data_IF_945977857833
#
_entry.id   IF_945977857833
#
_cell.length_a   1.000
_cell.length_b   1.000
_cell.length_c   1.000
_cell.angle_alpha   90.00
_cell.angle_beta   90.00
_cell.angle_gamma   90.00
#
_symmetry.space_group_name_H-M   'P 1'
#
loop_
_entity.id
_entity.type
_entity.pdbx_description
1 polymer ?
#
# COMPACT_ATOMS: atom_id res chain seq x y z
N UNK A 1 -70.25 -45.56 -2.02
CA UNK A 1 -69.93 -46.04 -3.43
C UNK A 1 -68.86 -45.18 -3.66
N UNK A 2 -67.63 -46.37 -3.89
CA UNK A 2 -66.36 -45.95 -4.76
C UNK A 2 -66.15 -44.54 -5.09
N UNK A 3 -64.53 -44.79 -4.47
CA UNK A 3 -63.08 -43.87 -4.71
C UNK A 3 -63.53 -43.69 -6.03
N UNK A 4 -62.29 -42.51 -6.33
CA UNK A 4 -61.27 -42.27 -7.14
C UNK A 4 -60.15 -40.86 -6.83
N UNK A 5 -59.33 -41.44 -6.24
CA UNK A 5 -58.46 -40.67 -6.15
C UNK A 5 -57.61 -40.38 -7.95
N UNK A 6 -57.28 -39.01 -7.37
CA UNK A 6 -55.57 -38.38 -8.74
C UNK A 6 -55.16 -37.31 -8.70
N UNK A 7 -54.23 -37.49 -7.77
CA UNK A 7 -52.84 -37.22 -8.32
C UNK A 7 -52.91 -34.98 -8.59
N UNK A 8 -52.33 -34.54 -8.29
CA UNK A 8 -51.95 -33.21 -7.92
C UNK A 8 -50.60 -33.36 -8.33
N UNK A 9 -49.70 -33.26 -9.54
CA UNK A 9 -48.58 -33.46 -9.95
C UNK A 9 -47.91 -32.25 -9.68
N UNK A 10 -47.00 -31.68 -8.70
CA UNK A 10 -46.73 -30.42 -8.47
C UNK A 10 -45.39 -30.40 -9.19
N UNK A 11 -45.25 -29.63 -10.69
CA UNK A 11 -44.21 -29.82 -11.07
C UNK A 11 -43.17 -28.97 -10.33
N UNK A 12 -41.89 -29.22 -9.74
CA UNK A 12 -40.90 -28.60 -9.48
C UNK A 12 -40.13 -28.38 -10.81
N UNK A 13 -40.07 -27.24 -10.99
CA UNK A 13 -38.66 -26.99 -12.22
C UNK A 13 -37.80 -25.91 -11.43
N UNK A 14 -37.13 -27.17 -11.26
CA UNK A 14 -35.56 -26.51 -11.17
C UNK A 14 -34.90 -26.49 -12.58
N UNK A 15 -34.99 -24.62 -12.31
CA UNK A 15 -34.15 -23.91 -13.19
C UNK A 15 -32.34 -23.97 -12.61
N UNK A 16 -31.62 -25.15 -12.67
CA UNK A 16 -30.54 -24.90 -12.24
C UNK A 16 -29.88 -23.77 -13.69
N UNK A 17 -29.58 -22.73 -13.01
CA UNK A 17 -28.85 -21.33 -13.78
C UNK A 17 -27.45 -22.15 -13.24
N UNK A 18 -27.03 -22.41 -14.71
CA UNK A 18 -25.39 -22.61 -14.71
C UNK A 18 -24.72 -21.12 -15.11
N UNK A 19 -24.70 -20.46 -13.60
CA UNK A 19 -23.52 -19.61 -13.97
C UNK A 19 -22.28 -20.04 -14.09
N UNK A 20 -21.92 -20.16 -15.41
CA UNK A 20 -20.22 -20.13 -15.54
C UNK A 20 -20.04 -18.97 -16.37
N UNK A 21 -19.47 -18.68 -15.39
CA UNK A 21 -18.68 -17.19 -15.03
C UNK A 21 -17.34 -17.56 -15.70
N UNK A 22 -17.20 -17.07 -16.85
CA UNK A 22 -15.69 -17.22 -18.00
C UNK A 22 -15.41 -15.92 -16.89
N UNK A 23 -14.16 -16.72 -16.03
CA UNK A 23 -13.40 -15.66 -15.79
C UNK A 23 -12.31 -16.03 -16.56
N UNK A 24 -11.96 -14.93 -17.56
CA UNK A 24 -11.15 -15.04 -18.46
C UNK A 24 -9.73 -14.65 -17.78
N UNK A 25 -8.91 -15.48 -17.24
CA UNK A 25 -7.74 -15.01 -16.83
C UNK A 25 -6.78 -14.91 -17.41
N UNK A 26 -6.87 -13.73 -17.56
CA UNK A 26 -5.65 -13.68 -18.35
C UNK A 26 -4.28 -13.44 -17.81
N UNK A 27 -3.91 -14.63 -17.27
CA UNK A 27 -2.53 -15.02 -16.49
C UNK A 27 -1.79 -14.73 -17.28
N UNK A 28 -1.45 -13.20 -18.19
CA UNK A 28 0.02 -12.72 -18.53
C UNK A 28 1.22 -13.16 -17.43
N UNK A 29 1.41 -14.35 -17.49
CA UNK A 29 2.58 -14.64 -16.83
C UNK A 29 3.49 -13.93 -17.24
N UNK A 30 3.86 -12.51 -17.03
CA UNK A 30 5.13 -11.20 -17.03
C UNK A 30 6.06 -12.34 -16.40
N UNK A 31 6.82 -12.47 -17.93
CA UNK A 31 8.34 -13.42 -17.89
C UNK A 31 8.94 -12.82 -16.89
N UNK A 32 9.34 -13.26 -15.41
CA UNK A 32 10.22 -12.84 -14.76
C UNK A 32 11.94 -12.43 -15.37
N UNK A 33 12.36 -11.65 -14.92
CA UNK A 33 13.34 -10.90 -15.27
C UNK A 33 14.19 -11.93 -15.05
N UNK A 34 15.48 -12.73 -15.98
CA UNK A 34 16.14 -13.49 -15.43
C UNK A 34 17.37 -13.19 -14.97
N UNK A 35 17.70 -11.73 -15.01
CA UNK A 35 18.67 -11.36 -14.06
C UNK A 35 18.16 -10.06 -13.42
N UNK A 36 18.49 -9.82 -12.15
CA UNK A 36 18.13 -8.47 -11.45
C UNK A 36 19.16 -7.71 -11.19
N UNK A 37 19.95 -8.06 -11.44
CA UNK A 37 21.71 -7.27 -11.33
C UNK A 37 21.98 -6.19 -12.65
N UNK A 38 21.21 -6.08 -13.56
CA UNK A 38 21.46 -5.18 -14.45
C UNK A 38 19.68 -4.52 -14.99
N UNK A 39 20.07 -2.97 -15.01
CA UNK A 39 18.56 -2.56 -15.44
C UNK A 39 18.44 -1.58 -16.48
N UNK A 40 18.02 -1.36 -17.06
CA UNK A 40 17.57 0.01 -17.91
C UNK A 40 17.08 1.43 -17.40
N UNK A 41 18.23 2.00 -17.48
CA UNK A 41 18.40 2.87 -16.85
C UNK A 41 17.39 4.45 -17.32
N UNK A 42 16.87 5.12 -16.99
CA UNK A 42 16.00 6.51 -17.77
C UNK A 42 16.00 7.41 -16.70
N UNK A 43 16.45 8.92 -17.27
CA UNK A 43 16.78 9.91 -16.52
C UNK A 43 15.79 10.69 -16.69
N UNK A 44 15.71 11.25 -15.37
CA UNK A 44 14.26 12.63 -15.36
C UNK A 44 14.73 14.08 -14.91
N UNK A 45 15.01 14.91 -15.50
CA UNK A 45 15.18 15.81 -15.08
C UNK A 45 14.92 17.19 -15.68
N UNK A 46 14.03 18.00 -14.59
CA UNK A 46 13.35 19.24 -15.49
C UNK A 46 13.43 20.22 -16.21
N UNK A 47 14.89 20.58 -16.48
CA UNK A 47 15.26 21.54 -17.63
C UNK A 47 16.20 20.82 -19.01
N UNK A 48 16.02 19.51 -18.81
CA UNK A 48 16.33 19.00 -20.15
C UNK A 48 17.71 18.23 -20.28
N UNK A 49 17.92 18.26 -19.00
CA UNK A 49 19.31 17.59 -19.25
C UNK A 49 19.43 15.90 -18.92
N UNK A 50 18.16 15.30 -18.92
CA UNK A 50 17.70 13.37 -18.40
C UNK A 50 16.78 13.03 -20.12
N UNK A 51 16.73 11.83 -20.11
CA UNK A 51 15.90 11.36 -21.45
C UNK A 51 14.40 12.10 -21.36
N UNK A 52 13.48 12.87 -20.10
CA UNK A 52 12.50 12.95 -19.95
C UNK A 52 12.71 14.15 -18.85
N UNK A 53 11.45 15.21 -19.15
CA UNK A 53 11.15 16.15 -18.11
C UNK A 53 10.92 15.85 -17.33
N UNK A 54 9.46 14.60 -17.02
CA UNK A 54 8.16 14.75 -16.42
C UNK A 54 8.52 12.90 -15.81
N UNK A 55 8.46 12.68 -14.79
CA UNK A 55 8.07 11.68 -14.34
C UNK A 55 7.24 10.51 -14.97
N UNK A 56 6.37 11.31 -15.36
CA UNK A 56 4.76 10.31 -16.28
C UNK A 56 5.68 9.63 -17.31
N UNK A 57 6.10 11.28 -18.05
CA UNK A 57 7.01 10.42 -19.74
C UNK A 57 7.55 9.24 -19.62
N UNK A 58 8.63 9.41 -18.74
CA UNK A 58 9.67 8.58 -18.64
C UNK A 58 8.56 7.01 -18.01
N UNK A 59 7.73 6.79 -17.50
CA UNK A 59 6.67 5.50 -17.23
C UNK A 59 5.85 5.41 -18.29
N UNK A 60 5.86 6.14 -19.07
CA UNK A 60 4.94 6.06 -20.50
C UNK A 60 5.93 5.51 -21.57
N UNK A 61 6.77 5.68 -21.44
CA UNK A 61 8.43 5.05 -22.71
C UNK A 61 8.31 3.65 -22.09
N UNK A 62 8.32 3.15 -21.50
CA UNK A 62 8.00 2.06 -20.73
C UNK A 62 7.42 1.01 -21.72
N UNK A 63 7.91 -0.35 -22.65
CA UNK A 63 6.58 -0.92 -22.91
C UNK A 63 6.00 -2.10 -22.02
N UNK A 64 4.34 -2.25 -22.47
CA UNK A 64 3.85 -2.57 -22.23
C UNK A 64 4.54 -4.10 -21.87
N UNK A 65 3.68 -4.84 -20.87
CA UNK A 65 4.09 -6.00 -20.44
C UNK A 65 6.03 -6.54 -20.28
N UNK A 66 6.35 -5.10 -19.87
CA UNK A 66 7.77 -5.11 -19.77
C UNK A 66 8.04 -6.40 -18.40
N UNK A 67 9.15 -6.92 -19.05
CA UNK A 67 10.07 -8.05 -18.61
C UNK A 67 11.29 -7.75 -17.93
N UNK A 68 11.64 -6.49 -18.46
CA UNK A 68 13.02 -5.50 -17.52
C UNK A 68 13.10 -5.00 -16.66
N UNK A 69 13.93 -5.12 -16.23
CA UNK A 69 14.54 -4.10 -14.88
C UNK A 69 14.39 -2.38 -15.39
N UNK A 70 13.34 -1.80 -15.16
CA UNK A 70 13.92 -0.47 -15.57
C UNK A 70 13.92 0.49 -14.48
N UNK A 71 14.99 1.27 -14.44
CA UNK A 71 15.52 1.93 -13.16
C UNK A 71 15.02 3.61 -13.52
N UNK A 72 14.01 4.67 -13.33
CA UNK A 72 14.12 5.62 -13.56
C UNK A 72 14.42 6.71 -12.25
N UNK A 73 15.59 7.07 -12.64
CA UNK A 73 16.18 8.12 -11.90
C UNK A 73 16.06 9.37 -12.00
N UNK A 74 15.56 10.05 -10.92
CA UNK A 74 14.59 11.07 -11.15
C UNK A 74 15.50 12.39 -10.34
N UNK A 75 16.16 13.51 -10.80
CA UNK A 75 17.06 14.44 -10.40
C UNK A 75 16.21 15.35 -8.96
N UNK A 76 17.30 16.07 -8.45
CA UNK A 76 16.21 17.10 -7.16
C UNK A 76 15.70 17.63 -8.31
N UNK A 77 14.30 17.64 -7.51
CA UNK A 77 12.99 19.22 -8.30
C UNK A 77 11.67 18.89 -7.24
N UNK A 78 11.10 19.76 -7.22
CA UNK A 78 9.59 19.39 -6.91
C UNK A 78 8.18 18.91 -8.01
N UNK A 79 8.21 17.90 -8.55
CA UNK A 79 7.52 17.18 -9.48
C UNK A 79 6.40 17.43 -9.30
N UNK A 80 4.96 18.51 -10.04
CA UNK A 80 3.90 18.78 -10.05
C UNK A 80 3.21 17.87 -10.71
N UNK A 81 3.04 16.75 -10.21
CA UNK A 81 2.52 15.50 -11.50
C UNK A 81 1.63 14.81 -10.60
N UNK A 82 0.53 14.21 -11.63
CA UNK A 82 -0.40 13.08 -10.58
C UNK A 82 -0.01 12.06 -11.83
N UNK A 83 0.68 10.89 -10.55
CA UNK A 83 1.36 10.13 -11.18
C UNK A 83 0.52 8.46 -11.49
N UNK A 84 0.06 7.55 -12.27
CA UNK A 84 0.03 6.25 -12.36
C UNK A 84 0.80 5.63 -13.11
N UNK A 85 1.31 4.17 -12.28
CA UNK A 85 2.06 3.36 -13.16
C UNK A 85 1.41 2.29 -13.74
N UNK A 86 0.72 2.08 -14.77
CA UNK A 86 0.19 1.20 -14.98
C UNK A 86 -0.09 -0.51 -15.03
N UNK A 87 -0.79 -1.37 -14.42
CA UNK A 87 -0.37 -2.55 -14.32
C UNK A 87 0.47 -3.42 -15.01
N UNK A 88 -0.12 -2.87 -16.56
CA UNK A 88 1.18 -3.68 -17.52
C UNK A 88 2.43 -3.47 -17.40
N UNK A 89 2.44 -2.23 -16.85
CA UNK A 89 4.13 -1.79 -16.68
C UNK A 89 5.37 -2.39 -15.50
N UNK A 90 5.54 -3.60 -14.92
CA UNK A 90 5.78 -3.84 -13.75
C UNK A 90 7.43 -4.03 -13.77
N UNK A 91 7.72 -4.11 -12.63
CA UNK A 91 9.59 -3.75 -12.39
C UNK A 91 9.81 -2.94 -12.29
N UNK A 92 9.36 -1.99 -12.76
CA UNK A 92 9.74 -0.27 -12.87
C UNK A 92 10.22 0.27 -11.18
N UNK A 93 11.27 0.88 -11.40
CA UNK A 93 11.84 1.32 -10.15
C UNK A 93 11.96 2.80 -10.38
N UNK A 94 11.58 3.51 -9.35
CA UNK A 94 11.73 5.25 -9.30
C UNK A 94 12.12 5.12 -8.52
N UNK A 95 13.32 6.45 -8.42
CA UNK A 95 14.36 6.16 -7.55
C UNK A 95 14.87 8.11 -7.46
N UNK A 96 14.39 8.91 -6.31
CA UNK A 96 15.09 9.83 -6.03
C UNK A 96 16.54 9.94 -5.70
N UNK A 97 17.11 10.77 -5.43
CA UNK A 97 18.62 10.70 -4.76
C UNK A 97 18.78 10.72 -3.42
N UNK A 98 17.85 11.71 -2.91
CA UNK A 98 17.22 11.62 -1.40
C UNK A 98 15.80 12.44 -0.94
N UNK A 99 14.97 11.40 -0.39
CA UNK A 99 13.99 12.06 -0.16
C UNK A 99 13.39 13.40 -0.03
N UNK A 100 14.45 14.32 1.24
CA UNK A 100 14.44 15.80 1.33
C UNK A 100 14.46 16.46 -0.56
N UNK A 101 15.33 16.06 -1.34
CA UNK A 101 15.35 16.44 -2.30
C UNK A 101 14.43 16.08 -3.99
N UNK A 102 13.80 15.27 -4.10
CA UNK A 102 13.34 15.08 -5.17
C UNK A 102 11.60 14.40 -4.19
N UNK A 103 11.03 15.66 -5.05
CA UNK A 103 9.16 15.31 -4.36
C UNK A 103 8.47 15.53 -5.75
N UNK A 104 7.27 14.63 -5.66
CA UNK A 104 5.84 14.01 -5.83
C UNK A 104 5.09 14.97 -5.36
N UNK A 105 4.25 16.29 -6.34
CA UNK A 105 3.35 16.62 -5.49
C UNK A 105 2.30 17.39 -5.99
N UNK A 106 1.18 16.60 -5.64
CA UNK A 106 0.23 17.02 -6.05
C UNK A 106 -0.77 17.65 -5.14
N UNK A 107 -2.10 18.30 -5.53
CA UNK A 107 -3.33 18.52 -4.12
C UNK A 107 -4.76 18.49 -4.57
N UNK A 108 -4.76 17.34 -4.71
CA UNK A 108 -6.19 16.61 -4.59
C UNK A 108 -6.82 16.04 -3.66
N UNK A 109 -8.31 16.36 -3.60
CA UNK A 109 -8.78 15.83 -1.94
C UNK A 109 -10.39 15.79 -2.89
N UNK A 110 -11.13 14.66 -2.08
CA UNK A 110 -12.47 13.96 -1.98
C UNK A 110 -12.30 13.02 -2.30
N UNK A 111 -12.57 11.91 -3.83
CA UNK A 111 -12.45 10.68 -3.91
C UNK A 111 -11.30 10.04 -3.50
N UNK A 112 -11.14 9.23 -2.23
CA UNK A 112 -10.03 8.17 -2.23
C UNK A 112 -9.32 7.50 -3.13
N UNK A 113 -9.92 7.02 -4.05
CA UNK A 113 -9.52 6.31 -4.95
C UNK A 113 -8.82 7.56 -6.20
N UNK A 114 -9.23 8.82 -6.41
CA UNK A 114 -8.80 9.53 -7.31
C UNK A 114 -7.96 10.82 -6.81
N UNK A 115 -7.86 11.05 -5.45
CA UNK A 115 -6.97 11.88 -4.47
C UNK A 115 -5.57 12.18 -4.82
N UNK A 116 -5.65 10.06 -5.20
CA UNK A 116 -3.74 9.85 -5.11
C UNK A 116 -2.75 10.78 -5.86
N UNK A 117 -1.45 11.39 -5.00
CA UNK A 117 -0.89 12.26 -5.94
C UNK A 117 0.11 11.13 -6.94
N UNK A 118 0.01 9.59 -6.31
CA UNK A 118 1.13 8.52 -7.30
C UNK A 118 0.10 7.73 -6.88
N UNK A 119 -0.18 6.53 -7.69
CA UNK A 119 -0.80 5.92 -7.86
C UNK A 119 -0.59 4.57 -8.62
N UNK A 120 -0.24 3.02 -7.77
CA UNK A 120 0.86 2.10 -8.15
C UNK A 120 -0.04 1.18 -8.23
N UNK A 121 -0.22 0.45 -9.68
CA UNK A 121 -0.73 -0.80 -10.05
C UNK A 121 0.27 -2.01 -10.62
N UNK A 122 1.03 -1.25 -10.81
CA UNK A 122 2.45 -1.90 -11.50
C UNK A 122 3.10 -3.47 -10.61
N UNK A 123 2.95 -4.24 -10.75
CA UNK A 123 3.71 -5.69 -10.06
C UNK A 123 5.10 -5.40 -9.86
N UNK A 124 6.00 -6.11 -8.85
CA UNK A 124 7.29 -5.64 -8.22
C UNK A 124 7.47 -4.29 -8.64
N UNK A 125 6.91 -3.24 -8.27
CA UNK A 125 7.34 -1.81 -8.45
C UNK A 125 8.14 -1.18 -7.00
N UNK A 126 9.19 -0.37 -7.56
CA UNK A 126 10.25 -0.19 -6.33
C UNK A 126 10.08 1.43 -6.20
N UNK A 127 9.87 2.42 -5.08
CA UNK A 127 9.90 3.84 -4.56
C UNK A 127 11.38 3.55 -3.61
N UNK A 128 12.47 4.42 -3.93
CA UNK A 128 13.48 4.87 -3.37
C UNK A 128 13.68 6.38 -2.96
N UNK A 129 13.89 7.31 -2.26
CA UNK A 129 14.91 8.01 -1.54
C UNK A 129 14.27 9.31 -2.68
N UNK A 130 12.88 9.39 -2.18
CA UNK A 130 11.89 10.78 -2.57
C UNK A 130 10.61 10.61 -1.99
N UNK A 131 10.22 11.51 -1.65
CA UNK A 131 8.83 12.46 -1.40
C UNK A 131 7.71 12.32 -2.28
N UNK A 132 6.62 12.15 -1.69
CA UNK A 132 5.00 11.86 -2.47
C UNK A 132 4.20 12.25 -1.45
N UNK A 133 3.75 13.46 -2.05
CA UNK A 133 2.90 14.52 -1.28
C UNK A 133 1.95 14.15 -1.46
N UNK A 134 0.82 15.08 -0.77
CA UNK A 134 -0.92 15.80 -1.37
C UNK A 134 -0.60 17.07 -0.28
N UNK A 135 -0.52 18.15 -1.08
CA UNK A 135 -0.99 18.99 -0.34
C UNK A 135 -2.69 19.76 -0.21
N UNK A 136 -3.47 19.35 -0.38
CA UNK A 136 -4.70 19.42 -0.29
C UNK A 136 -5.11 19.93 0.96
N UNK A 137 -4.66 19.44 2.32
CA UNK A 137 -5.14 20.25 3.83
C UNK A 137 -5.56 19.25 4.19
N UNK A 138 -6.05 19.69 5.62
CA UNK A 138 -6.42 19.18 6.27
C UNK A 138 -8.28 18.55 6.77
N UNK A 139 -8.92 19.02 5.61
CA UNK A 139 -9.73 18.60 5.44
C UNK A 139 -10.46 17.79 4.32
N UNK A 140 -11.27 16.68 4.72
CA UNK A 140 -11.58 15.61 3.58
C UNK A 140 -10.19 14.91 3.05
N UNK A 141 -10.65 13.68 2.53
CA UNK A 141 -9.64 12.94 1.81
C UNK A 141 -8.69 12.99 1.22
N UNK A 142 -7.46 13.39 1.12
CA UNK A 142 -6.34 13.50 0.21
C UNK A 142 -5.24 12.65 0.06
N UNK A 143 -5.24 12.10 -0.64
CA UNK A 143 -4.20 10.34 -0.85
C UNK A 143 -2.73 10.82 -1.90
N UNK A 144 -1.78 10.52 -0.51
CA UNK A 144 -0.53 11.05 -1.29
C UNK A 144 0.25 9.98 -2.22
N UNK A 145 -0.17 8.54 -1.47
CA UNK A 145 0.10 7.05 -2.04
C UNK A 145 -0.98 6.45 -2.26
N UNK A 146 -1.60 5.63 -3.15
CA UNK A 146 -2.36 4.61 -3.39
C UNK A 146 -1.39 3.45 -4.10
N UNK A 147 -1.33 2.38 -3.32
CA UNK A 147 -0.39 0.92 -3.92
C UNK A 147 -2.09 -0.06 -4.45
N UNK A 148 -2.42 -0.56 -5.39
CA UNK A 148 -2.99 -1.30 -5.41
C UNK A 148 -2.10 -2.63 -6.55
N UNK A 149 -0.77 -3.47 -6.27
CA UNK A 149 -0.09 -3.88 -6.93
C UNK A 149 0.03 -4.93 -6.07
N UNK A 150 0.97 -6.38 -6.68
CA UNK A 150 1.35 -6.99 -5.92
C UNK A 150 3.10 -6.72 -6.03
N UNK A 151 3.33 -7.21 -4.91
CA UNK A 151 4.87 -7.22 -4.88
C UNK A 151 5.35 -5.96 -5.15
N UNK A 152 4.87 -4.48 -4.28
CA UNK A 152 5.69 -3.36 -4.54
C UNK A 152 6.44 -2.85 -3.43
N UNK A 153 7.49 -2.31 -3.24
CA UNK A 153 8.80 -1.85 -2.22
C UNK A 153 9.12 -0.27 -2.27
N UNK A 154 9.12 -0.13 -0.57
CA UNK A 154 9.19 1.67 -0.67
C UNK A 154 10.68 1.61 0.33
N UNK A 155 11.16 2.17 0.16
CA UNK A 155 12.42 2.27 0.78
C UNK A 155 12.99 3.67 1.05
N UNK A 156 13.33 4.16 1.99
CA UNK A 156 13.65 5.60 2.72
C UNK A 156 13.07 6.85 1.60
N UNK A 157 11.34 6.69 1.84
CA UNK A 157 10.47 7.51 0.86
C UNK A 157 9.68 8.28 2.20
N UNK A 158 9.56 9.37 1.66
CA UNK A 158 8.82 10.54 2.85
C UNK A 158 7.00 10.47 2.16
N UNK A 159 5.75 9.65 2.82
CA UNK A 159 4.97 9.76 2.08
C UNK A 159 3.90 10.80 3.41
N UNK A 160 3.68 12.47 2.48
CA UNK A 160 3.35 12.86 3.49
C UNK A 160 1.59 13.76 2.82
N UNK A 161 1.26 13.88 4.23
CA UNK A 161 -0.66 14.20 3.39
C UNK A 161 -1.60 14.58 4.92
N UNK A 162 -2.59 14.87 5.06
CA UNK A 162 -3.02 14.94 6.41
C UNK A 162 -4.38 13.43 6.75
N UNK A 163 -5.18 13.51 5.56
CA UNK A 163 -6.27 12.10 6.10
C UNK A 163 -6.39 11.06 4.76
N UNK A 164 -6.08 10.35 5.20
CA UNK A 164 -5.90 8.94 4.18
C UNK A 164 -4.40 8.94 3.45
N UNK A 165 -3.60 9.54 4.16
CA UNK A 165 -2.31 9.73 2.84
C UNK A 165 -1.67 8.66 2.57
N UNK A 166 -1.65 7.45 2.86
CA UNK A 166 -0.90 6.27 2.30
C UNK A 166 -2.45 5.47 2.27
N UNK A 167 -3.51 4.97 1.02
CA UNK A 167 -4.06 4.34 0.91
C UNK A 167 -3.04 2.71 0.45
N UNK A 168 -2.92 2.02 1.34
CA UNK A 168 -2.42 0.95 0.86
C UNK A 168 -3.42 -0.31 0.78
N UNK A 169 -4.60 -0.36 -0.45
CA UNK A 169 -5.56 -0.59 -0.75
C UNK A 169 -5.27 -2.42 -0.92
N UNK A 170 -4.68 -2.93 -2.25
CA UNK A 170 -4.27 -4.55 -1.98
C UNK A 170 -2.92 -4.84 -2.43
N UNK A 171 -2.62 -6.25 -2.14
CA UNK A 171 -1.45 -6.84 -2.55
C UNK A 171 -0.26 -7.05 -1.92
N UNK A 172 0.62 -7.20 -1.79
CA UNK A 172 1.43 -7.58 -0.78
C UNK A 172 2.86 -6.19 -0.55
N UNK A 173 2.81 -5.82 0.13
CA UNK A 173 3.75 -4.52 -0.02
C UNK A 173 4.74 -4.85 1.14
N UNK A 174 5.87 -4.18 1.31
CA UNK A 174 6.79 -3.99 1.64
C UNK A 174 7.46 -2.42 2.21
N UNK A 175 7.79 -1.97 3.23
CA UNK A 175 8.39 -0.11 3.47
C UNK A 175 9.11 -0.19 4.54
N UNK A 176 10.47 0.41 3.95
CA UNK A 176 11.40 -0.21 4.80
C UNK A 176 12.16 1.21 5.08
N UNK A 177 12.31 1.66 6.33
CA UNK A 177 12.87 3.25 6.91
C UNK A 177 11.90 4.31 6.25
N UNK A 178 10.83 4.38 6.09
CA UNK A 178 9.69 5.34 5.38
C UNK A 178 9.46 6.37 6.26
N UNK A 179 9.15 6.94 5.92
CA UNK A 179 8.64 8.36 7.12
C UNK A 179 7.26 8.67 6.18
N UNK A 180 6.11 8.68 7.42
CA UNK A 180 4.30 8.44 7.28
C UNK A 180 3.95 9.13 7.68
N UNK A 181 3.08 10.51 7.49
CA UNK A 181 2.70 11.14 8.74
C UNK A 181 1.21 11.51 8.16
N UNK A 182 0.33 11.88 8.87
CA UNK A 182 -1.21 11.83 8.70
C UNK A 182 -1.91 12.35 9.87
N UNK A 183 -3.18 12.54 9.96
CA UNK A 183 -4.28 12.61 10.62
C UNK A 183 -5.09 11.63 11.44
N UNK A 184 -6.25 11.42 10.33
CA UNK A 184 -7.13 10.45 10.71
C UNK A 184 -7.07 9.65 9.10
N UNK A 185 -7.13 8.03 9.69
CA UNK A 185 -7.02 6.66 9.10
C UNK A 185 -5.80 6.79 8.14
N UNK A 186 -4.66 7.23 8.18
CA UNK A 186 -3.74 8.01 7.33
C UNK A 186 -2.79 6.94 6.86
N UNK A 187 -2.76 5.75 7.44
CA UNK A 187 -2.84 4.56 6.47
C UNK A 187 -3.82 3.78 6.85
N UNK A 188 -4.22 3.30 5.22
CA UNK A 188 -5.51 2.67 5.38
C UNK A 188 -5.68 1.80 3.91
N UNK A 189 -6.09 0.89 3.89
CA UNK A 189 -6.54 -0.05 2.97
C UNK A 189 -7.16 -1.78 3.44
N UNK A 190 -6.75 -2.71 2.62
CA UNK A 190 -6.59 -3.74 2.55
C UNK A 190 -5.37 -4.92 2.60
N UNK A 191 -4.24 -4.28 1.50
CA UNK A 191 -3.03 -5.40 1.71
C UNK A 191 -2.33 -5.63 2.96
N UNK A 192 -1.79 -6.63 2.44
CA UNK A 192 -0.73 -7.00 3.22
C UNK A 192 0.55 -6.62 3.19
N UNK A 193 0.88 -5.67 3.88
CA UNK A 193 1.91 -4.95 4.06
C UNK A 193 2.60 -5.34 5.57
N UNK A 194 4.07 -4.94 4.99
CA UNK A 194 5.15 -4.71 6.44
C UNK A 194 5.72 -3.82 6.50
N UNK A 195 5.86 -2.94 7.42
CA UNK A 195 6.40 -1.55 7.83
C UNK A 195 7.63 -1.86 8.64
N UNK A 196 8.92 -2.03 8.33
CA UNK A 196 9.65 -2.00 9.23
C UNK A 196 10.81 -0.65 9.17
N UNK A 197 11.68 -0.52 10.44
CA UNK A 197 12.00 0.66 10.97
C UNK A 197 11.46 1.91 10.47
N UNK A 198 10.10 2.33 10.33
CA UNK A 198 9.63 2.96 9.82
C UNK A 198 9.45 4.27 10.50
N UNK A 199 9.30 5.67 10.76
CA UNK A 199 8.60 6.65 11.56
C UNK A 199 7.66 7.26 10.49
N UNK A 200 6.33 6.86 11.99
CA UNK A 200 5.09 7.44 11.72
C UNK A 200 4.41 8.05 12.34
N UNK A 201 4.36 9.13 11.90
CA UNK A 201 3.96 10.46 12.61
C UNK A 201 2.68 10.95 12.82
N UNK A 202 2.01 11.57 13.79
CA UNK A 202 0.37 11.28 13.40
C UNK A 202 0.48 13.52 13.78
N UNK A 203 -0.13 13.80 12.76
CA UNK A 203 -0.28 15.39 13.15
C UNK A 203 -2.13 15.73 13.59
N UNK A 204 -2.77 14.28 13.85
CA UNK A 204 -3.78 14.72 14.64
C UNK A 204 -3.60 15.21 15.84
N UNK A 205 -4.05 16.73 16.37
CA UNK A 205 -4.11 17.67 17.67
C UNK A 205 -5.44 17.06 18.87
N UNK A 206 -6.26 15.95 18.01
CA UNK A 206 -7.63 15.67 18.80
C UNK A 206 -8.06 14.06 17.86
N UNK A 207 -7.87 13.30 18.57
CA UNK A 207 -8.56 12.30 18.47
C UNK A 207 -8.63 11.43 17.13
N UNK A 208 -7.24 11.52 16.61
CA UNK A 208 -6.66 10.87 15.44
C UNK A 208 -6.07 9.53 15.43
N UNK A 209 -6.33 8.88 13.79
CA UNK A 209 -6.12 7.31 13.78
C UNK A 209 -5.23 6.75 13.14
N UNK A 210 -4.07 6.44 13.13
CA UNK A 210 -2.55 5.90 12.41
C UNK A 210 -3.63 4.61 11.79
N UNK A 211 -3.75 3.93 11.72
CA UNK A 211 -4.51 2.82 10.69
C UNK A 211 -5.81 2.59 10.35
N UNK A 212 -6.50 2.35 9.32
CA UNK A 212 -8.02 1.93 9.34
C UNK A 212 -7.51 0.83 7.94
N UNK A 213 -7.48 -0.05 8.59
CA UNK A 213 -6.84 -1.48 8.02
C UNK A 213 -8.90 -2.15 7.60
N UNK A 214 -8.82 -2.51 6.45
CA UNK A 214 -10.47 -3.07 5.57
C UNK A 214 -10.32 -4.98 5.36
N UNK A 215 -9.95 -5.72 6.15
CA UNK A 215 -10.18 -6.92 6.13
C UNK A 215 -11.65 -7.74 6.07
N UNK A 216 -11.93 -7.79 5.19
CA UNK A 216 -14.08 -8.66 5.16
C UNK A 216 -13.78 -9.75 5.54
N UNK A 217 -13.17 -10.60 5.33
CA UNK A 217 -13.29 -12.15 6.08
C UNK A 217 -11.72 -13.03 6.53
N UNK A 218 -12.25 -13.98 6.93
CA UNK A 218 -10.94 -14.37 7.79
C UNK A 218 -9.87 -15.49 6.85
N UNK A 219 -10.65 -15.50 5.15
CA UNK A 219 -9.98 -16.22 4.44
C UNK A 219 -8.76 -15.47 3.67
N UNK A 220 -9.09 -14.10 4.12
CA UNK A 220 -8.29 -12.80 3.54
C UNK A 220 -7.26 -13.35 4.11
N UNK A 221 -5.42 -13.24 3.75
CA UNK A 221 -4.41 -13.35 4.28
C UNK A 221 -3.88 -11.87 4.18
N UNK A 222 -4.28 -10.91 4.53
CA UNK A 222 -4.43 -8.63 4.43
C UNK A 222 -4.09 -8.51 6.22
N UNK A 223 -3.32 -7.56 6.31
CA UNK A 223 -3.11 -6.78 7.51
C UNK A 223 -1.86 -5.86 7.85
N UNK A 224 -1.79 -5.24 8.26
CA UNK A 224 -0.50 -4.06 8.55
C UNK A 224 -0.08 -4.23 10.06
N UNK A 225 1.62 -5.39 9.62
CA UNK A 225 2.15 -5.06 10.18
C UNK A 225 3.48 -4.25 10.53
N UNK A 226 3.98 -3.75 11.85
CA UNK A 226 4.61 -2.71 12.10
C UNK A 226 6.14 -3.12 12.75
N UNK A 227 6.90 -3.49 11.92
CA UNK A 227 8.04 -4.05 12.83
C UNK A 227 9.44 -2.98 13.20
N UNK A 228 10.02 -2.76 14.71
CA UNK A 228 10.85 -2.10 14.88
C UNK A 228 10.68 -0.41 14.41
N UNK A 229 8.81 -0.17 14.42
CA UNK A 229 8.98 1.65 14.04
C UNK A 229 8.70 2.55 15.39
N UNK A 230 9.09 3.41 14.85
CA UNK A 230 8.93 4.35 15.60
C UNK A 230 7.03 5.55 15.54
N UNK A 231 7.06 5.26 16.62
CA UNK A 231 5.69 6.47 16.20
C UNK A 231 5.62 7.53 17.17
N UNK A 232 5.16 8.19 16.60
CA UNK A 232 5.36 10.10 16.99
C UNK A 232 4.13 10.70 16.94
N UNK A 233 4.26 12.45 17.26
CA UNK A 233 3.16 13.23 16.98
C UNK A 233 3.19 14.02 17.48
N UNK A 234 1.82 15.01 17.76
CA UNK A 234 1.08 15.80 18.25
C UNK A 234 -0.17 15.04 18.71
N UNK A 235 -0.34 15.81 19.80
CA UNK A 235 -1.91 15.61 20.14
C UNK A 235 -2.07 14.16 20.76
N UNK A 236 -3.38 13.87 20.32
CA UNK A 236 -3.57 12.41 20.88
C UNK A 236 -3.89 11.11 19.55
N UNK A 237 -3.32 9.94 19.58
CA UNK A 237 -4.27 9.49 17.74
C UNK A 237 -4.65 8.18 19.49
N UNK A 238 -5.21 6.79 18.40
CA UNK A 238 -5.57 5.44 18.39
C UNK A 238 -4.90 5.13 17.64
N UNK A 239 -3.72 3.96 17.86
CA UNK A 239 -3.16 2.94 17.00
C UNK A 239 -3.93 2.41 15.57
N UNK A 240 -5.27 2.36 15.83
CA UNK A 240 -5.99 2.17 14.66
C UNK A 240 -7.66 1.67 15.05
N UNK A 241 -8.29 2.07 14.20
CA UNK A 241 -9.62 1.92 13.85
C UNK A 241 -10.25 0.79 12.96
N UNK A 242 -11.41 0.00 13.36
CA UNK A 242 -11.84 -0.97 12.65
C UNK A 242 -12.57 -0.52 11.12
N UNK A 243 -11.74 -0.57 9.65
CA UNK A 243 -13.07 -0.58 8.70
C UNK A 243 -13.61 -1.83 8.13
N UNK A 244 -12.72 -2.67 8.00
CA UNK A 244 -13.05 -3.56 7.77
C UNK A 244 -13.86 -4.52 9.05
N UNK A 245 -14.37 -5.73 8.92
CA UNK A 245 -14.89 -6.47 10.15
C UNK A 245 -13.98 -7.24 9.92
N UNK A 246 -12.84 -7.96 9.76
CA UNK A 246 -11.76 -8.71 10.02
C UNK A 246 -10.49 -8.39 10.77
N UNK A 247 -10.72 -6.83 10.06
CA UNK A 247 -9.37 -6.00 10.71
C UNK A 247 -8.17 -6.18 11.34
N UNK A 248 -6.93 -6.51 10.89
CA UNK A 248 -5.67 -7.12 11.01
C UNK A 248 -4.56 -6.05 11.18
N UNK A 249 -3.91 -5.66 12.58
CA UNK A 249 -2.99 -4.39 12.51
C UNK A 249 -2.14 -5.23 13.64
N UNK A 250 -0.73 -5.48 13.77
CA UNK A 250 0.08 -5.75 14.48
C UNK A 250 1.66 -4.88 14.50
N UNK A 251 1.50 -4.46 15.74
CA UNK A 251 2.33 -3.43 16.26
C UNK A 251 3.83 -4.40 17.11
N UNK A 252 5.19 -4.44 16.55
CA UNK A 252 5.91 -5.65 17.32
C UNK A 252 7.17 -4.56 16.92
N UNK A 253 7.52 -4.95 18.19
CA UNK A 253 8.68 -3.65 18.71
C UNK A 253 8.91 -2.58 18.47
N UNK A 254 7.91 -1.93 18.79
CA UNK A 254 7.18 -0.52 18.05
C UNK A 254 7.41 0.55 19.25
N UNK A 255 8.44 1.65 18.96
CA UNK A 255 8.46 2.52 19.98
C UNK A 255 7.25 3.48 19.51
N UNK A 256 6.25 3.87 20.92
CA UNK A 256 5.37 4.46 20.65
C UNK A 256 5.46 5.69 21.94
N UNK A 257 5.34 7.14 21.57
CA UNK A 257 5.19 8.20 22.17
C UNK A 257 4.38 8.30 22.64
N UNK A 258 3.79 9.01 23.68
CA UNK A 258 2.90 9.64 24.43
C UNK A 258 1.54 9.90 23.78
N UNK A 259 1.38 9.90 22.28
CA UNK A 259 0.51 10.60 21.26
C UNK A 259 -0.10 9.65 21.48
N UNK A 260 0.22 8.16 21.90
CA UNK A 260 -0.73 7.22 21.63
C UNK A 260 -2.31 7.11 22.81
N UNK A 261 -3.53 7.05 22.61
CA UNK A 261 -3.85 7.46 24.02
C UNK A 261 -4.14 5.99 24.46
N UNK A 262 -4.31 5.71 26.28
CA UNK A 262 -4.44 4.73 27.12
C UNK A 262 -5.78 3.29 26.52
N UNK A 263 -6.46 3.93 25.35
CA UNK A 263 -7.22 2.65 24.80
C UNK A 263 -6.28 2.27 24.01
N UNK A 264 -5.72 2.67 22.97
CA UNK A 264 -5.07 2.13 21.95
C UNK A 264 -5.41 1.92 20.47
N UNK A 265 -6.62 1.38 20.98
CA UNK A 265 -7.48 1.08 19.63
C UNK A 265 -9.01 1.49 19.90
N UNK A 266 -9.67 1.75 18.61
CA UNK A 266 -11.37 2.36 18.82
C UNK A 266 -11.97 1.70 17.45
N UNK A 267 -12.95 0.81 17.93
CA UNK A 267 -14.21 -0.10 17.05
C UNK A 267 -15.48 0.23 16.45
N UNK A 268 -15.45 1.68 16.66
CA UNK A 268 -16.36 2.93 15.77
C UNK A 268 -17.77 2.42 16.66
N UNK A 269 -17.67 1.79 18.24
CA UNK A 269 -18.83 1.37 18.35
C UNK A 269 -19.59 0.25 17.90
N UNK A 270 -18.80 -0.84 17.20
CA UNK A 270 -19.33 -2.13 16.45
C UNK A 270 -19.00 -3.08 17.55
N UNK A 271 -19.44 -3.65 18.61
CA UNK A 271 -19.11 -4.69 19.37
C UNK A 271 -19.10 -5.98 18.85
N UNK A 272 -20.24 -5.72 18.03
CA UNK A 272 -20.37 -6.98 17.11
C UNK A 272 -19.30 -8.00 15.83
N UNK A 273 -17.73 -7.21 15.76
CA UNK A 273 -16.48 -6.91 15.25
C UNK A 273 -15.70 -8.15 15.96
N UNK A 274 -15.58 -7.61 17.64
CA UNK A 274 -14.58 -8.00 18.82
C UNK A 274 -13.94 -9.25 18.53
N UNK A 275 -14.45 -10.28 18.43
CA UNK A 275 -14.15 -11.98 18.26
C UNK A 275 -13.64 -12.32 16.48
N UNK A 276 -13.26 -11.19 15.97
CA UNK A 276 -13.17 -11.54 14.49
C UNK A 276 -11.78 -10.38 14.18
N UNK A 277 -11.85 -9.16 14.96
CA UNK A 277 -10.30 -8.37 15.05
C UNK A 277 -9.24 -8.78 15.16
N UNK A 278 -8.11 -8.72 14.62
CA UNK A 278 -7.13 -9.34 15.23
C UNK A 278 -5.67 -7.78 14.99
N UNK A 279 -5.94 -7.14 16.55
CA UNK A 279 -5.18 -6.01 16.92
C UNK A 279 -4.04 -6.76 17.99
N UNK A 280 -3.23 -6.53 17.86
CA UNK A 280 -1.93 -7.13 18.47
C UNK A 280 -0.85 -6.17 18.65
N UNK A 281 -0.56 -5.80 19.90
CA UNK A 281 1.03 -5.09 20.05
C UNK A 281 1.72 -6.53 20.89
N UNK A 282 3.12 -6.36 20.59
CA UNK A 282 4.68 -7.17 20.83
C UNK A 282 5.65 -6.53 21.35
N UNK A 283 5.86 -6.83 22.48
CA UNK A 283 7.26 -5.97 23.21
C UNK A 283 7.03 -4.47 22.36
N UNK A 284 6.30 -3.75 21.95
CA UNK A 284 6.07 -2.11 22.22
C UNK A 284 6.83 -1.04 23.61
N UNK A 285 7.50 -0.35 23.19
CA UNK A 285 8.22 0.39 24.65
C UNK A 285 7.84 2.07 24.24
N UNK A 286 8.14 2.44 25.06
CA UNK A 286 8.04 4.18 25.16
C UNK A 286 5.94 4.24 26.08
N UNK A 287 5.94 5.49 26.41
CA UNK A 287 5.16 6.10 27.38
C UNK A 287 3.94 5.82 26.73
N UNK A 288 3.37 5.42 25.13
CA UNK A 288 2.58 5.51 24.66
C UNK A 288 1.95 3.77 24.74
N UNK A 289 2.85 2.94 25.15
CA UNK A 289 2.85 1.56 25.20
C UNK A 289 2.56 0.81 26.26
N UNK A 290 1.98 1.53 27.24
CA UNK A 290 1.38 1.35 28.53
C UNK A 290 0.13 0.73 28.17
N UNK A 291 0.34 -1.18 28.31
CA UNK A 291 -1.40 -1.81 28.22
C UNK A 291 -2.23 -1.89 28.90
N UNK A 292 -1.34 -1.40 30.38
CA UNK A 292 -2.85 -1.68 31.34
C UNK A 292 -4.66 -1.08 31.04
N UNK A 293 -4.39 -0.26 29.99
CA UNK A 293 -5.79 0.54 30.07
C UNK A 293 -6.10 0.18 28.63
N UNK A 294 -5.66 -0.97 27.66
CA UNK A 294 -6.23 -1.20 26.45
C UNK A 294 -7.36 -1.41 26.42
N UNK A 295 -8.40 -1.39 25.38
CA UNK A 295 -9.47 -2.06 25.10
C UNK A 295 -9.47 -3.72 25.62
N UNK A 296 -10.46 -4.65 26.35
CA UNK A 296 -10.31 -5.93 26.71
C UNK A 296 -10.22 -6.69 25.56
N UNK A 297 -10.80 -6.16 24.06
CA UNK A 297 -10.38 -7.32 23.24
C UNK A 297 -9.04 -6.66 22.28
N UNK A 298 -8.22 -5.97 22.45
CA UNK A 298 -6.97 -5.53 21.67
C UNK A 298 -5.91 -6.84 22.51
N UNK A 299 -4.98 -7.67 21.74
CA UNK A 299 -4.28 -8.55 22.05
C UNK A 299 -3.04 -8.12 22.57
N UNK A 300 -2.54 -8.69 24.13
CA UNK A 300 -1.01 -8.67 24.52
C UNK A 300 -0.30 -9.72 23.72
N UNK A 301 0.51 -9.95 22.82
CA UNK A 301 1.10 -11.30 21.85
C UNK A 301 1.88 -11.75 22.82
N UNK A 302 2.03 -12.72 23.01
CA UNK A 302 3.11 -14.31 23.55
C UNK A 302 4.26 -13.99 22.23
N UNK A 303 4.99 -14.63 22.67
CA UNK A 303 6.27 -15.17 21.75
C UNK A 303 6.24 -15.72 20.20
N UNK A 304 5.28 -16.88 20.61
CA UNK A 304 4.43 -17.69 19.67
C UNK A 304 3.69 -17.10 18.90
N UNK A 305 3.12 -16.28 19.70
CA UNK A 305 2.05 -15.55 18.52
C UNK A 305 2.29 -14.72 17.79
N UNK A 306 3.36 -13.69 18.30
CA UNK A 306 4.14 -13.14 17.63
C UNK A 306 5.23 -13.11 16.36
N UNK A 307 5.65 -14.76 16.41
CA UNK A 307 6.31 -15.48 15.85
C UNK A 307 6.52 -14.89 14.23
N UNK A 308 5.31 -15.04 13.74
CA UNK A 308 5.60 -14.94 12.05
C UNK A 308 5.02 -13.31 11.84
N UNK A 309 4.78 -12.40 13.11
CA UNK A 309 4.98 -11.11 12.23
C UNK A 309 6.41 -10.84 12.75
N UNK A 310 7.65 -10.75 12.67
CA UNK A 310 8.59 -10.84 13.14
C UNK A 310 9.56 -10.98 11.72
N UNK A 311 9.27 -11.49 10.92
CA UNK A 311 9.36 -11.45 9.23
C UNK A 311 8.47 -11.20 8.20
N UNK A 312 9.23 -10.33 7.28
CA UNK A 312 8.78 -9.77 6.45
C UNK A 312 8.70 -11.24 5.51
N UNK A 313 9.08 -12.25 5.69
CA UNK A 313 7.98 -13.43 5.15
C UNK A 313 6.79 -13.46 5.19
N UNK A 314 6.07 -13.01 6.20
CA UNK A 314 4.58 -12.99 6.33
C UNK A 314 3.94 -12.25 4.85
N UNK A 315 4.90 -11.47 4.29
CA UNK A 315 4.52 -11.03 2.62
C UNK A 315 4.79 -11.49 1.79
N UNK A 316 5.54 -12.89 2.27
CA UNK A 316 6.53 -13.29 1.05
C UNK A 316 7.48 -12.67 0.62
N UNK A 317 8.38 -11.84 1.39
CA UNK A 317 9.25 -11.36 1.22
C UNK A 317 10.34 -11.66 0.61
N UNK A 318 10.95 -12.81 1.66
CA UNK A 318 12.10 -13.08 1.24
C UNK A 318 12.49 -14.32 -0.36
N UNK A 319 10.93 -14.18 -0.76
CA UNK A 319 11.16 -14.68 -2.16
C UNK A 319 10.82 -13.46 -3.71
N UNK A 320 10.81 -12.57 -3.18
CA UNK A 320 10.38 -11.20 -3.90
C UNK A 320 10.95 -9.87 -3.96
N UNK A 321 11.11 -9.65 -2.83
CA UNK A 321 12.22 -8.41 -2.55
C UNK A 321 13.97 -8.73 -2.93
N UNK A 322 13.66 -7.64 -4.33
CA UNK A 322 14.73 -8.26 -5.17
C UNK A 322 16.20 -6.83 -4.16
N UNK A 323 17.26 -6.77 -4.32
CA UNK A 323 18.29 -6.04 -3.94
C UNK A 323 18.27 -5.04 -5.49
N UNK A 324 19.18 -3.91 -4.98
CA UNK A 324 18.97 -2.64 -6.23
C UNK A 324 19.99 -3.06 -7.13
N UNK A 325 19.36 -2.62 -8.06
CA UNK A 325 20.44 -3.35 -9.72
C UNK A 325 21.78 -2.49 -9.36
N UNK A 326 22.85 -3.21 -9.61
CA UNK A 326 23.92 -3.00 -9.34
C UNK A 326 24.62 -2.84 -10.69
N UNK A 327 24.00 -2.46 -11.86
CA UNK A 327 24.69 -2.25 -13.07
C UNK A 327 23.63 -1.90 -14.57
N UNK A 328 23.98 -0.57 -14.72
CA UNK A 328 23.15 -0.04 -15.53
C UNK A 328 23.48 -0.54 -17.17
N UNK A 329 22.15 -0.58 -18.17
CA UNK A 329 22.53 -0.94 -19.45
C UNK A 329 22.52 0.37 -20.37
N UNK A 330 23.15 1.49 -20.99
CA UNK A 330 23.71 2.13 -21.56
C UNK A 330 22.49 2.85 -22.67
N UNK A 331 22.10 1.65 -23.27
CA UNK A 331 21.44 1.73 -24.64
C UNK A 331 19.78 1.74 -24.17
N UNK A 332 19.33 2.93 -23.64
CA UNK A 332 17.66 2.99 -24.11
C UNK A 332 17.20 3.02 -25.63
N UNK A 333 17.61 2.49 -26.73
CA UNK A 333 17.18 2.64 -27.76
C UNK A 333 15.48 2.78 -27.80
N UNK A 334 15.15 4.14 -27.79
CA UNK A 334 13.61 4.51 -27.67
C UNK A 334 13.38 3.78 -29.48
N UNK A 335 12.61 2.57 -29.21
CA UNK A 335 12.22 2.44 -30.87
C UNK A 335 10.65 3.58 -31.60
N UNK A 336 11.35 4.30 -32.01
CA UNK A 336 10.82 5.28 -32.69
C UNK A 336 9.61 4.58 -33.89
N UNK A 337 8.37 4.10 -33.46
CA UNK A 337 7.52 3.20 -34.24
C UNK A 337 6.45 3.88 -34.30
N UNK A 338 5.89 5.12 -33.77
CA UNK A 338 4.87 5.86 -33.74
C UNK A 338 5.07 7.42 -34.23
N UNK A 339 6.17 7.62 -34.98
CA UNK A 339 6.13 9.67 -35.47
C UNK A 339 6.48 9.55 -36.60
N UNK A 340 5.87 8.42 -37.53
CA UNK A 340 5.49 8.80 -39.11
C UNK A 340 4.40 8.15 -39.52
N UNK A 341 3.57 9.74 -38.85
CA UNK A 341 2.20 9.56 -39.78
C UNK A 341 1.27 11.03 -39.70
N UNK A 342 1.71 11.98 -40.40
CA UNK A 342 0.69 12.73 -40.86
C UNK A 342 0.92 14.31 -41.07
N UNK A 343 2.01 14.33 -41.94
CA UNK A 343 1.67 16.03 -42.39
C UNK A 343 2.46 17.24 -41.68
#
# INVERSE_FOLDING_TARGET
MKNYSQNVSILFVATTIVFASIMATCSSTATIPKDFSTAVLIRVEKYGRGDFRTIQEAIDSVPANNAELVFISVAPGIYREKIIVPANKPFITISGTRASHTKITWSDGGSILDSATLTVLASHFIARSLTIQNTYGSYGKAVALRVSADRAAFYGCRILSYNHTLLDDTGNHYYSKCYIEGATDFISGNANSFFERCLIHSLSTWGGAITAQKRVSSQENTGFTFLDCKISGVGKAVLGRTWGPYSRVVYALTYMSDVIVPQGWNDLNDHAKHNKLYYGEYRCSGPGADGSKRVAWSNSLSDAEASMFLSKDLTGGGAWLRNAALKFKDDFTINDANTKGNR
#
